data_IF_240717554012
#
_entry.id   IF_240717554012
#
_cell.length_a   1.000
_cell.length_b   1.000
_cell.length_c   1.000
_cell.angle_alpha   90.00
_cell.angle_beta   90.00
_cell.angle_gamma   90.00
#
_symmetry.space_group_name_H-M   'P 1'
#
loop_
_entity.id
_entity.type
_entity.pdbx_description
1 polymer ?
#
# COMPACT_ATOMS: atom_id res chain seq x y z
N UNK A 1 -16.76 -7.33 1.06
CA UNK A 1 -15.42 -7.08 2.18
C UNK A 1 -15.59 -5.59 1.44
N UNK A 2 -15.16 -4.61 2.24
CA UNK A 2 -14.87 -3.51 2.48
C UNK A 2 -13.33 -2.71 2.79
N UNK A 3 -12.66 -2.00 2.67
CA UNK A 3 -11.70 -1.42 3.02
C UNK A 3 -12.24 0.28 3.31
N UNK A 4 -12.14 0.39 4.82
CA UNK A 4 -11.72 1.27 4.96
C UNK A 4 -10.93 2.11 5.58
N UNK A 5 -10.73 3.40 5.67
CA UNK A 5 -9.64 4.11 6.54
C UNK A 5 -9.74 4.84 6.97
N UNK A 6 -8.55 5.09 7.81
CA UNK A 6 -8.33 6.20 8.77
C UNK A 6 -7.32 7.47 8.62
N UNK A 7 -7.88 8.56 8.89
CA UNK A 7 -6.24 9.68 8.86
C UNK A 7 -5.53 9.68 10.45
N UNK A 8 -4.38 9.93 10.13
CA UNK A 8 -3.65 10.20 11.55
C UNK A 8 -2.69 11.23 11.33
N UNK A 9 -3.54 12.71 11.94
CA UNK A 9 -2.53 13.64 11.71
C UNK A 9 -1.56 13.62 12.55
N UNK A 10 -0.86 14.45 11.96
CA UNK A 10 0.63 14.63 12.54
C UNK A 10 0.64 15.80 13.16
N UNK A 11 1.12 15.79 14.73
CA UNK A 11 1.51 17.76 15.04
C UNK A 11 1.56 18.63 14.48
N UNK A 12 0.50 19.57 14.58
CA UNK A 12 0.41 20.95 14.05
C UNK A 12 1.74 21.40 13.58
N UNK A 13 2.46 22.36 12.54
CA UNK A 13 3.66 22.91 12.47
C UNK A 13 4.58 21.75 12.00
N UNK A 14 4.57 20.34 11.92
CA UNK A 14 5.61 19.41 11.83
C UNK A 14 5.92 19.61 10.41
N UNK A 15 6.86 20.43 9.98
CA UNK A 15 7.88 20.00 9.01
C UNK A 15 8.82 19.06 8.72
N UNK A 16 8.22 18.42 7.91
CA UNK A 16 8.92 17.02 7.41
C UNK A 16 9.92 17.47 6.51
N UNK A 17 11.24 16.41 7.00
CA UNK A 17 12.30 16.59 5.98
C UNK A 17 11.75 14.68 4.84
N UNK A 18 11.41 15.39 3.81
CA UNK A 18 11.28 14.16 2.80
C UNK A 18 11.90 13.46 2.64
N UNK A 19 13.34 13.83 1.79
CA UNK A 19 14.54 13.15 2.24
C UNK A 19 15.04 12.31 2.95
N UNK A 20 15.10 12.90 4.21
CA UNK A 20 16.18 12.47 5.48
C UNK A 20 14.41 11.04 5.70
N UNK A 21 13.45 11.41 5.85
CA UNK A 21 12.43 10.34 5.88
C UNK A 21 12.59 9.16 4.92
N UNK A 22 12.75 9.46 3.56
CA UNK A 22 12.70 8.22 2.49
C UNK A 22 13.83 7.58 2.57
N UNK A 23 15.43 8.36 3.31
CA UNK A 23 16.32 7.80 3.34
C UNK A 23 16.35 6.80 4.29
N UNK A 24 15.86 7.22 5.24
CA UNK A 24 16.01 6.23 6.66
C UNK A 24 14.65 5.52 6.44
N UNK A 25 13.46 5.72 5.85
CA UNK A 25 12.83 4.30 5.88
C UNK A 25 12.98 3.18 4.77
N UNK A 26 13.49 3.79 3.98
CA UNK A 26 14.45 3.08 2.59
C UNK A 26 15.02 2.10 3.04
N UNK A 27 16.10 2.43 4.07
CA UNK A 27 17.09 1.19 4.66
C UNK A 27 16.75 0.38 5.59
N UNK A 28 14.99 1.20 6.25
CA UNK A 28 14.82 -0.29 7.14
C UNK A 28 13.25 -0.72 7.07
N UNK A 29 13.15 -0.77 5.47
CA UNK A 29 11.87 -1.14 5.02
C UNK A 29 12.03 -2.00 4.17
N UNK A 30 11.23 -3.17 3.81
CA UNK A 30 10.95 -3.96 2.88
C UNK A 30 9.90 -3.66 1.74
N UNK A 31 9.85 -2.50 1.06
CA UNK A 31 8.49 -2.14 0.35
C UNK A 31 8.61 -3.03 -1.05
N UNK A 32 7.61 -3.08 -1.78
CA UNK A 32 7.84 -3.63 -3.35
C UNK A 32 7.88 -2.35 -3.74
N UNK A 33 7.74 -0.91 -3.80
CA UNK A 33 8.32 0.24 -4.57
C UNK A 33 8.74 1.11 -3.37
N UNK A 34 8.90 2.14 -3.33
CA UNK A 34 9.11 3.08 -2.70
C UNK A 34 9.12 4.30 -3.77
N UNK A 35 8.65 5.55 -3.10
CA UNK A 35 8.72 7.02 -4.00
C UNK A 35 9.15 8.04 -2.74
N UNK A 36 9.10 9.14 -3.48
CA UNK A 36 9.05 10.53 -2.87
C UNK A 36 8.44 11.17 -3.90
N UNK A 37 7.69 11.70 -3.41
CA UNK A 37 7.18 13.33 -4.38
C UNK A 37 7.06 14.19 -3.83
N UNK A 38 7.13 15.83 -4.42
CA UNK A 38 7.03 16.90 -4.42
C UNK A 38 6.46 17.51 -5.30
N UNK A 39 5.18 17.72 -5.55
CA UNK A 39 4.62 18.07 -6.71
C UNK A 39 3.05 18.98 -6.90
N UNK A 40 3.42 19.93 -6.99
CA UNK A 40 1.66 20.54 -7.05
C UNK A 40 1.54 21.24 -5.49
N UNK A 41 2.29 21.06 -4.51
CA UNK A 41 2.05 21.95 -3.07
C UNK A 41 1.59 20.47 -2.43
N UNK A 42 1.96 19.22 -2.67
CA UNK A 42 1.71 18.58 -2.45
C UNK A 42 2.91 17.59 -2.06
N UNK A 43 3.57 17.12 -0.83
CA UNK A 43 4.68 16.30 -0.39
C UNK A 43 4.37 15.19 -0.01
N UNK A 44 5.11 13.85 -0.56
CA UNK A 44 4.67 12.66 -0.46
C UNK A 44 6.02 11.35 0.06
N UNK A 45 5.83 10.94 0.59
CA UNK A 45 7.15 9.76 1.05
C UNK A 45 6.19 8.20 1.47
N UNK A 46 6.49 7.09 0.54
CA UNK A 46 6.02 6.11 0.85
C UNK A 46 6.94 4.63 0.19
N UNK A 47 6.65 3.79 1.14
CA UNK A 47 7.11 2.33 1.05
C UNK A 47 6.00 1.00 0.92
N UNK A 48 5.53 1.52 -0.42
CA UNK A 48 4.21 0.70 -0.68
C UNK A 48 4.47 -0.97 -0.87
N UNK A 49 3.34 -1.42 -0.09
CA UNK A 49 4.00 -2.75 -0.13
C UNK A 49 3.16 -3.68 -1.50
N UNK A 50 2.84 -3.44 -1.99
CA UNK A 50 1.94 -3.85 -3.50
C UNK A 50 2.22 -3.02 -4.75
N UNK A 51 1.85 -3.98 -5.48
CA UNK A 51 2.14 -3.89 -6.77
C UNK A 51 0.98 -4.45 -7.68
N UNK A 52 -0.28 -3.18 -7.82
CA UNK A 52 -0.52 -3.12 -8.39
C UNK A 52 -1.10 -4.01 -9.92
N UNK A 53 -0.13 -3.45 -10.65
CA UNK A 53 0.45 -4.15 -12.35
C UNK A 53 1.33 -3.95 -12.35
N UNK A 54 2.24 -4.86 -12.91
CA UNK A 54 3.13 -4.70 -14.10
C UNK A 54 3.30 -5.07 -15.64
N UNK A 55 3.21 -4.66 -16.31
CA UNK A 55 3.48 -4.89 -17.93
C UNK A 55 5.15 -5.08 -18.22
N UNK A 56 5.69 -5.98 -18.66
CA UNK A 56 7.07 -6.03 -18.90
C UNK A 56 6.87 -5.72 -20.59
N UNK A 57 7.96 -5.68 -21.23
CA UNK A 57 8.29 -5.27 -22.71
C UNK A 57 7.76 -6.54 -23.24
N UNK A 58 7.48 -7.64 -23.02
CA UNK A 58 7.00 -8.77 -23.25
C UNK A 58 4.99 -8.85 -23.28
N UNK A 59 4.67 -8.10 -22.79
CA UNK A 59 3.58 -8.17 -22.78
C UNK A 59 3.05 -8.82 -22.10
N UNK A 60 3.84 -9.23 -20.85
CA UNK A 60 3.31 -9.95 -19.78
C UNK A 60 2.80 -9.28 -18.80
N UNK A 61 1.64 -9.12 -18.25
CA UNK A 61 0.98 -8.73 -17.01
C UNK A 61 0.99 -9.41 -15.48
N UNK A 62 1.72 -9.26 -14.87
CA UNK A 62 1.64 -9.01 -13.37
C UNK A 62 0.78 -8.64 -12.63
N UNK A 63 -0.24 -8.76 -11.18
CA UNK A 63 -0.49 -8.24 -10.12
C UNK A 63 -0.15 -9.22 -9.04
N UNK A 64 0.01 -8.55 -7.31
CA UNK A 64 0.29 -9.12 -6.50
C UNK A 64 -0.83 -8.61 -5.69
N UNK A 65 -1.59 -9.14 -4.99
CA UNK A 65 -2.97 -8.87 -4.41
C UNK A 65 -2.59 -9.11 -3.29
N UNK A 66 -2.19 -8.41 -1.86
CA UNK A 66 -1.90 -8.51 -0.07
C UNK A 66 -3.06 -8.55 0.29
N UNK A 67 -3.32 -9.79 0.77
CA UNK A 67 -4.21 -9.42 1.93
C UNK A 67 -4.48 -10.62 3.14
N UNK A 68 -5.12 -10.29 4.14
CA UNK A 68 -4.50 -11.09 5.17
C UNK A 68 -3.61 -10.36 5.85
N UNK A 69 -3.14 -10.10 7.16
CA UNK A 69 -2.08 -9.26 7.95
C UNK A 69 -1.77 -10.06 9.17
N UNK A 70 -0.74 -10.18 9.77
CA UNK A 70 -0.24 -10.37 11.01
C UNK A 70 1.09 -9.63 10.99
N UNK A 71 1.65 -8.94 12.52
CA UNK A 71 2.84 -8.62 12.34
C UNK A 71 3.70 -8.77 12.70
N UNK A 72 4.78 -8.30 11.79
CA UNK A 72 6.55 -9.57 12.11
C UNK A 72 7.33 -8.97 13.65
N UNK A 73 7.75 -9.02 14.27
CA UNK A 73 8.03 -9.81 15.56
C UNK A 73 9.48 -10.24 15.16
N UNK A 74 10.42 -9.69 16.02
CA UNK A 74 12.60 -10.29 15.82
C UNK A 74 11.85 -11.68 16.56
N UNK A 75 11.37 -12.16 17.63
CA UNK A 75 11.45 -13.03 18.55
C UNK A 75 11.33 -14.70 17.37
N UNK A 76 11.94 -15.51 17.69
CA UNK A 76 11.15 -16.45 15.97
C UNK A 76 10.89 -17.35 16.59
N UNK A 77 10.74 -17.81 17.78
CA UNK A 77 9.30 -19.03 18.37
C UNK A 77 8.07 -18.07 17.81
N UNK A 78 8.05 -16.74 18.28
CA UNK A 78 6.83 -15.95 18.31
C UNK A 78 6.04 -15.71 16.86
N UNK A 79 7.61 -15.62 16.00
CA UNK A 79 7.00 -15.16 14.90
C UNK A 79 6.66 -16.81 13.76
N UNK A 80 6.94 -17.46 13.83
CA UNK A 80 6.62 -19.01 13.50
C UNK A 80 5.01 -19.24 13.93
N UNK A 81 4.81 -19.01 15.36
CA UNK A 81 3.43 -19.77 15.60
C UNK A 81 2.81 -18.07 15.15
N UNK A 82 2.92 -16.71 15.22
CA UNK A 82 2.05 -16.12 14.31
C UNK A 82 2.18 -16.41 12.45
N UNK A 83 3.12 -16.54 12.43
CA UNK A 83 3.01 -17.16 10.46
C UNK A 83 2.45 -18.12 10.69
N UNK A 84 1.98 -19.47 11.02
CA UNK A 84 1.24 -20.34 11.09
C UNK A 84 -0.28 -20.09 11.62
N UNK A 85 -0.50 -18.47 12.53
CA UNK A 85 -1.86 -18.31 12.68
C UNK A 85 -2.44 -17.89 11.54
N UNK A 86 -1.24 -17.00 10.62
CA UNK A 86 -1.57 -16.49 9.30
C UNK A 86 -2.16 -17.56 8.65
N UNK A 87 -1.34 -18.56 8.21
CA UNK A 87 -1.93 -19.42 6.91
C UNK A 87 -2.80 -20.54 7.17
N UNK A 88 -3.50 -20.48 8.77
CA UNK A 88 -4.95 -20.98 9.20
C UNK A 88 -5.79 -20.06 9.29
N UNK A 89 -5.70 -18.84 9.31
CA UNK A 89 -6.82 -18.26 10.06
C UNK A 89 -7.84 -18.10 9.02
N UNK A 90 -8.57 -18.57 9.36
CA UNK A 90 -10.43 -18.60 8.17
C UNK A 90 -10.22 -17.68 7.40
N UNK A 91 -10.78 -16.38 8.31
CA UNK A 91 -11.07 -15.07 8.25
C UNK A 91 -9.95 -14.27 7.43
N UNK A 92 -8.74 -14.64 7.61
CA UNK A 92 -7.46 -14.14 6.92
C UNK A 92 -7.43 -15.01 5.39
N UNK A 93 -7.49 -16.09 5.37
CA UNK A 93 -7.87 -16.85 4.14
C UNK A 93 -8.52 -16.99 3.48
N UNK A 94 -9.78 -16.62 3.70
CA UNK A 94 -11.51 -16.44 3.04
C UNK A 94 -11.15 -14.78 2.46
N UNK A 95 -10.36 -13.65 3.03
CA UNK A 95 -10.38 -11.77 2.90
C UNK A 95 -9.50 -12.53 1.48
N UNK A 96 -7.98 -13.44 1.71
CA UNK A 96 -7.23 -13.11 0.77
C UNK A 96 -7.62 -14.07 -0.30
N UNK A 97 -8.42 -15.00 -0.77
CA UNK A 97 -8.95 -15.68 -1.57
C UNK A 97 -9.94 -14.94 -2.44
N UNK A 98 -10.72 -14.04 -1.75
CA UNK A 98 -11.55 -12.87 -2.86
C UNK A 98 -10.91 -11.96 -3.52
N UNK A 99 -9.88 -11.98 -2.49
CA UNK A 99 -8.80 -11.09 -3.75
C UNK A 99 -8.27 -11.35 -4.86
N UNK A 100 -7.23 -12.58 -4.41
CA UNK A 100 -6.99 -13.37 -5.53
C UNK A 100 -7.78 -13.60 -6.71
N UNK A 101 -9.10 -14.01 -6.53
CA UNK A 101 -10.32 -14.42 -7.51
C UNK A 101 -10.31 -13.10 -8.61
N UNK A 102 -11.14 -12.40 -7.66
CA UNK A 102 -11.08 -10.87 -7.87
C UNK A 102 -9.54 -10.17 -8.84
N UNK A 103 -8.49 -10.40 -8.86
CA UNK A 103 -7.69 -9.84 -9.34
C UNK A 103 -7.21 -11.03 -10.70
N UNK A 104 -8.03 -12.49 -10.29
CA UNK A 104 -7.47 -13.28 -11.67
C UNK A 104 -9.26 -12.95 -12.75
N UNK A 105 -9.83 -13.11 -12.26
CA UNK A 105 -11.73 -12.57 -13.41
C UNK A 105 -11.18 -10.84 -13.89
N UNK A 106 -10.65 -10.03 -13.39
CA UNK A 106 -9.80 -8.70 -13.94
C UNK A 106 -8.42 -8.95 -14.54
N UNK A 107 -7.59 -10.04 -14.88
CA UNK A 107 -6.77 -10.01 -15.45
C UNK A 107 -7.60 -10.59 -17.03
N UNK A 108 -8.23 -11.25 -16.65
CA UNK A 108 -8.83 -12.02 -17.73
C UNK A 108 -9.65 -11.49 -18.68
N UNK A 109 -9.97 -10.19 -18.21
CA UNK A 109 -10.45 -9.07 -19.23
C UNK A 109 -9.94 -8.62 -20.44
N UNK A 110 -8.46 -8.22 -20.03
CA UNK A 110 -7.34 -8.03 -20.88
C UNK A 110 -6.43 -9.02 -21.70
N UNK A 111 -5.72 -10.14 -20.83
CA UNK A 111 -4.85 -11.18 -21.04
C UNK A 111 -5.98 -11.95 -22.15
N UNK A 112 -5.08 -13.08 -22.92
CA UNK A 112 -5.09 -13.91 -23.73
C UNK A 112 -5.87 -15.00 -22.46
N UNK A 113 -7.42 -15.73 -22.46
CA UNK A 113 -7.41 -16.56 -21.17
C UNK A 113 -6.54 -17.91 -21.03
N UNK A 114 -5.96 -18.07 -22.29
CA UNK A 114 -5.26 -19.80 -21.61
C UNK A 114 -4.00 -19.04 -21.24
N UNK A 115 -3.75 -18.02 -21.17
CA UNK A 115 -2.58 -17.28 -20.34
C UNK A 115 -2.42 -16.97 -18.98
N UNK A 116 -3.16 -16.66 -18.54
CA UNK A 116 -3.66 -16.69 -16.99
C UNK A 116 -3.95 -17.80 -16.08
N UNK A 117 -2.52 -16.91 -15.19
CA UNK A 117 -2.66 -18.03 -14.23
C UNK A 117 -2.14 -17.72 -12.85
N UNK A 118 -2.44 -18.53 -11.91
CA UNK A 118 -1.76 -18.04 -10.48
C UNK A 118 -0.63 -18.62 -10.30
N UNK A 119 0.46 -18.07 -10.48
CA UNK A 119 2.00 -18.97 -10.63
C UNK A 119 2.75 -18.57 -9.19
N UNK A 120 2.24 -17.79 -8.02
CA UNK A 120 1.92 -18.50 -6.01
C UNK A 120 1.05 -18.05 -5.90
N UNK A 121 0.19 -19.01 -5.03
CA UNK A 121 -0.86 -19.17 -4.06
C UNK A 121 -0.88 -18.88 -2.83
N UNK A 122 -0.85 -17.57 -2.23
CA UNK A 122 -1.18 -17.81 -0.69
C UNK A 122 0.29 -17.97 0.31
N UNK A 123 1.03 -17.21 -0.38
CA UNK A 123 2.77 -17.09 0.11
C UNK A 123 2.19 -15.90 1.16
N UNK A 124 3.88 -16.26 2.17
CA UNK A 124 3.90 -15.29 2.88
C UNK A 124 4.68 -13.95 2.13
N UNK A 125 4.26 -12.60 1.96
CA UNK A 125 4.92 -11.44 1.78
C UNK A 125 5.32 -10.84 3.24
N UNK A 126 6.67 -10.62 3.74
CA UNK A 126 7.27 -9.45 4.50
C UNK A 126 7.23 -7.83 4.32
N UNK A 127 6.54 -6.93 4.43
CA UNK A 127 6.49 -5.61 4.06
C UNK A 127 6.44 -4.76 5.29
N UNK A 128 7.60 -4.33 5.43
CA UNK A 128 8.10 -3.30 6.64
C UNK A 128 7.52 -4.55 7.97
N UNK A 129 6.67 -3.88 8.66
CA UNK A 129 6.18 -4.39 10.17
C UNK A 129 5.76 -5.42 10.15
N UNK A 130 5.02 -5.93 9.12
CA UNK A 130 4.10 -7.00 8.56
C UNK A 130 3.96 -7.74 7.95
N UNK A 131 3.64 -8.82 8.33
CA UNK A 131 3.90 -9.75 6.95
C UNK A 131 1.89 -10.69 6.25
N UNK A 132 1.39 -10.95 5.01
CA UNK A 132 0.83 -10.51 4.50
C UNK A 132 1.00 -12.37 3.88
N UNK A 133 -0.34 -13.08 3.91
CA UNK A 133 -0.65 -13.67 2.28
C UNK A 133 -0.89 -12.97 1.04
N UNK A 134 -0.35 -13.48 0.22
CA UNK A 134 0.05 -12.84 -1.42
C UNK A 134 -0.40 -14.04 -2.31
N UNK A 135 -0.61 -13.56 -3.36
CA UNK A 135 -1.08 -14.69 -4.67
C UNK A 135 -0.68 -13.88 -5.88
N UNK A 136 0.39 -14.66 -6.71
CA UNK A 136 0.89 -13.68 -8.22
C UNK A 136 0.09 -14.13 -8.95
N UNK A 137 -0.90 -13.19 -9.59
CA UNK A 137 -2.08 -13.61 -11.09
C UNK A 137 -0.76 -12.92 -12.17
N UNK A 138 -0.58 -13.62 -13.55
CA UNK A 138 -0.07 -13.59 -14.25
C UNK A 138 -0.90 -13.47 -15.70
N UNK A 139 -0.60 -12.89 -16.80
CA UNK A 139 -1.54 -13.38 -17.62
C UNK A 139 -0.55 -12.62 -19.13
N UNK A 140 -0.88 -12.92 -20.70
CA UNK A 140 0.13 -12.03 -21.73
C UNK A 140 -0.74 -11.10 -21.91
N UNK A 141 -0.76 -9.62 -22.09
CA UNK A 141 -1.72 -9.11 -22.83
C UNK A 141 -2.20 -9.29 -24.22
N UNK A 142 -3.37 -8.76 -24.68
CA UNK A 142 -3.88 -8.94 -26.00
C UNK A 142 -2.87 -8.53 -26.65
N UNK A 143 -3.34 -8.47 -27.98
CA UNK A 143 -2.45 -7.63 -28.92
C UNK A 143 -3.25 -6.77 -29.14
N UNK A 144 -4.44 -6.42 -29.01
CA UNK A 144 -5.46 -5.06 -28.97
C UNK A 144 -5.45 -4.16 -27.58
N UNK A 145 -4.89 -4.75 -26.81
CA UNK A 145 -5.00 -4.29 -25.42
C UNK A 145 -3.50 -3.63 -25.24
N UNK A 146 -3.42 -2.25 -24.21
CA UNK A 146 -2.51 -1.58 -23.88
C UNK A 146 -2.00 -1.88 -22.57
N UNK A 147 -0.71 -1.43 -21.84
CA UNK A 147 -1.18 -1.15 -20.43
C UNK A 147 -1.46 -0.58 -19.56
N UNK A 148 -2.01 0.92 -20.03
CA UNK A 148 -3.45 1.24 -19.99
C UNK A 148 -4.72 0.94 -19.20
N UNK A 149 -5.22 0.06 -20.47
CA UNK A 149 -5.88 -0.90 -20.30
C UNK A 149 -6.15 -1.92 -19.33
N UNK A 150 -5.12 -2.67 -19.05
CA UNK A 150 -4.66 -3.19 -18.07
C UNK A 150 -4.69 -2.54 -16.67
N UNK A 151 -4.29 -1.25 -16.83
CA UNK A 151 -4.27 -0.29 -15.60
C UNK A 151 -5.68 -0.10 -15.16
N UNK A 152 -6.63 0.29 -15.95
CA UNK A 152 -7.48 0.62 -15.66
C UNK A 152 -8.99 -0.45 -15.16
N UNK A 153 -8.96 -2.00 -16.03
CA UNK A 153 -9.29 -2.94 -15.34
C UNK A 153 -8.68 -3.42 -14.12
N UNK A 154 -8.01 -3.07 -13.67
CA UNK A 154 -7.26 -3.84 -12.34
C UNK A 154 -7.50 -2.52 -11.01
N UNK A 155 -7.34 -1.01 -11.64
CA UNK A 155 -7.89 -0.05 -10.76
C UNK A 155 -9.09 0.41 -10.28
N UNK A 156 -9.37 0.71 -9.36
CA UNK A 156 -9.25 1.02 -8.12
C UNK A 156 -8.71 -0.29 -7.43
N UNK A 157 -7.53 -0.72 -7.04
CA UNK A 157 -7.21 -2.26 -6.12
C UNK A 157 -7.92 -2.57 -5.26
N UNK A 158 -8.55 -3.74 -5.21
CA UNK A 158 -9.24 -4.57 -4.38
C UNK A 158 -9.30 -4.41 -3.36
N UNK A 159 -7.39 -4.40 -2.95
CA UNK A 159 -7.18 -4.06 -1.41
C UNK A 159 -6.88 -2.90 -0.88
N UNK A 160 -7.11 -2.00 -1.69
CA UNK A 160 -8.06 -0.33 -1.13
C UNK A 160 -9.50 -0.39 -1.40
N UNK A 161 -10.53 -0.75 -1.49
CA UNK A 161 -11.53 -0.37 -1.76
C UNK A 161 -12.33 -1.90 -1.13
N UNK A 162 -12.55 -3.26 -1.78
CA UNK A 162 -13.26 -4.18 -1.71
C UNK A 162 -14.07 -4.78 -2.52
N UNK A 163 -15.18 -5.80 -2.44
CA UNK A 163 -15.99 -6.76 -3.35
C UNK A 163 -17.07 -6.38 -3.14
N UNK A 164 -18.03 -6.23 -3.54
CA UNK A 164 -18.17 -5.86 -5.15
C UNK A 164 -17.65 -4.32 -5.48
N UNK A 165 -16.85 -3.77 -6.07
CA UNK A 165 -15.65 -2.27 -6.31
C UNK A 165 -17.08 -1.47 -5.80
N UNK A 166 -18.21 -1.54 -7.08
CA UNK A 166 -19.27 -0.31 -7.03
C UNK A 166 -19.48 -0.14 -5.48
N UNK A 167 -20.28 -1.23 -4.80
CA UNK A 167 -20.41 -1.07 -3.39
C UNK A 167 -19.81 -0.74 -2.37
N UNK A 168 -18.27 -1.08 -2.46
CA UNK A 168 -17.74 -1.04 -1.84
C UNK A 168 -16.88 0.53 -1.66
N UNK A 169 -17.00 1.15 -3.24
CA UNK A 169 -16.65 2.58 -2.90
C UNK A 169 -17.91 3.67 -2.35
N UNK A 170 -19.55 3.36 -2.48
CA UNK A 170 -20.76 3.78 -2.18
C UNK A 170 -20.77 3.65 -0.54
N UNK A 171 -20.03 2.31 0.31
CA UNK A 171 -20.15 2.34 1.62
C UNK A 171 -18.16 3.12 1.61
N UNK A 172 -17.82 3.24 0.99
CA UNK A 172 -16.44 4.26 1.26
C UNK A 172 -16.54 5.46 1.48
N UNK A 173 -17.78 6.04 0.46
CA UNK A 173 -18.05 7.17 0.38
C UNK A 173 -18.67 7.93 1.24
N UNK A 174 -19.60 7.26 2.07
CA UNK A 174 -20.73 6.96 2.79
C UNK A 174 -20.16 7.40 4.61
N UNK A 175 -19.18 6.05 4.33
CA UNK A 175 -18.64 6.11 6.33
C UNK A 175 -17.48 6.68 6.08
N UNK A 176 -16.78 7.26 5.30
CA UNK A 176 -15.33 8.29 5.66
C UNK A 176 -15.58 9.33 5.27
N UNK A 177 -15.61 10.65 6.49
CA UNK A 177 -15.51 11.98 6.86
C UNK A 177 -14.86 13.21 5.66
N UNK A 178 -13.55 12.22 5.10
CA UNK A 178 -12.59 12.74 4.42
C UNK A 178 -12.53 12.47 3.25
N UNK A 179 -11.92 12.95 2.21
CA UNK A 179 -11.43 12.41 0.42
C UNK A 179 -10.68 11.73 0.99
N UNK A 180 -10.34 10.30 0.42
CA UNK A 180 -9.11 9.74 0.00
C UNK A 180 -7.65 10.70 -0.11
N UNK A 181 -7.70 11.37 -1.31
CA UNK A 181 -6.51 12.38 -2.01
C UNK A 181 -5.73 11.25 -3.09
N UNK A 182 -4.44 11.06 -2.40
CA UNK A 182 -3.77 10.00 -2.95
C UNK A 182 -3.54 8.68 -2.53
N UNK A 183 -4.15 8.39 -1.31
CA UNK A 183 -4.42 7.09 -0.29
C UNK A 183 -4.92 6.40 -1.93
N UNK A 184 -4.78 5.03 -1.58
CA UNK A 184 -5.22 4.45 -2.76
C UNK A 184 -4.99 4.08 -3.93
N UNK A 185 -4.53 5.60 -4.24
CA UNK A 185 -4.21 5.77 -5.97
C UNK A 185 -3.07 4.97 -6.05
N UNK A 186 -2.40 5.11 -7.40
CA UNK A 186 -1.25 4.24 -7.52
C UNK A 186 -0.07 5.70 -8.16
N UNK A 187 1.53 5.06 -7.17
CA UNK A 187 2.42 5.77 -8.26
C UNK A 187 2.98 4.76 -9.22
N UNK A 188 3.24 5.29 -10.66
CA UNK A 188 3.28 4.76 -11.87
C UNK A 188 4.99 4.87 -12.24
N UNK A 189 5.53 4.22 -13.26
CA UNK A 189 6.21 4.63 -14.29
C UNK A 189 6.08 3.76 -15.23
N UNK A 190 6.48 4.53 -16.42
CA UNK A 190 6.02 4.26 -18.07
C UNK A 190 7.07 3.89 -18.86
N UNK A 191 8.41 3.07 -18.71
CA UNK A 191 9.04 3.10 -19.77
C UNK A 191 9.24 3.06 -21.63
N UNK A 192 10.13 3.66 -22.25
CA UNK A 192 9.58 4.16 -23.48
C UNK A 192 9.48 2.66 -24.58
N UNK A 193 9.63 1.51 -23.85
CA UNK A 193 9.44 0.41 -24.65
C UNK A 193 8.01 -0.18 -24.34
N UNK A 194 7.38 0.38 -23.92
CA UNK A 194 5.53 0.05 -23.52
C UNK A 194 5.62 -0.68 -21.65
N UNK A 195 6.67 -1.00 -21.42
CA UNK A 195 6.79 -1.44 -19.57
C UNK A 195 5.97 -0.54 -18.98
N UNK A 196 5.02 -1.04 -17.79
CA UNK A 196 4.48 -0.56 -17.04
C UNK A 196 4.22 -0.94 -15.47
N UNK A 197 5.19 -0.19 -14.72
CA UNK A 197 5.11 -0.42 -13.19
C UNK A 197 4.22 0.41 -12.22
N UNK A 198 2.94 -0.30 -12.04
CA UNK A 198 2.17 0.75 -10.96
C UNK A 198 2.17 -0.13 -9.59
N UNK A 199 2.41 0.63 -8.30
CA UNK A 199 2.73 0.25 -7.02
C UNK A 199 1.21 1.11 -6.32
N UNK A 200 0.86 0.92 -4.81
CA UNK A 200 -0.62 1.45 -4.75
C UNK A 200 0.11 2.51 -3.89
N UNK A 201 -0.41 3.58 -3.16
CA UNK A 201 -0.23 4.40 -2.52
C UNK A 201 -0.70 4.22 -1.15
N UNK A 202 0.11 3.38 -0.44
CA UNK A 202 -0.19 3.32 0.87
C UNK A 202 1.43 3.32 1.39
N UNK A 203 0.98 3.31 2.85
CA UNK A 203 2.01 3.11 4.04
C UNK A 203 3.09 4.73 3.25
N UNK A 204 2.36 5.77 3.56
CA UNK A 204 2.78 6.72 2.84
C UNK A 204 2.26 8.25 4.25
N UNK A 205 3.39 8.87 3.99
CA UNK A 205 3.05 10.41 5.00
C UNK A 205 2.66 11.23 3.85
N UNK A 206 2.14 11.92 3.75
CA UNK A 206 1.69 13.29 3.10
C UNK A 206 1.64 14.65 3.86
N UNK A 207 1.64 15.76 2.95
CA UNK A 207 1.98 16.96 3.46
C UNK A 207 1.10 17.77 2.20
N UNK A 208 0.37 18.94 2.65
CA UNK A 208 -0.25 19.47 2.14
C UNK A 208 -1.14 21.09 2.55
N UNK A 209 -0.20 22.27 2.12
CA UNK A 209 -0.27 23.23 2.63
C UNK A 209 -0.45 23.45 4.36
N UNK A 210 1.12 22.68 4.44
CA UNK A 210 1.29 22.82 6.18
C UNK A 210 0.89 21.93 7.33
N UNK A 211 0.14 21.33 6.78
CA UNK A 211 -0.74 20.00 7.50
C UNK A 211 0.02 18.72 6.75
N UNK A 212 0.37 18.28 7.92
CA UNK A 212 1.10 16.39 7.58
C UNK A 212 -0.13 15.39 8.13
N UNK A 213 -0.18 14.62 7.48
CA UNK A 213 -0.74 12.97 8.10
C UNK A 213 -0.72 12.15 6.92
N UNK A 214 -0.71 10.98 8.18
CA UNK A 214 -0.56 9.13 7.58
C UNK A 214 -2.44 8.95 7.34
N UNK A 215 -2.52 7.85 6.50
CA UNK A 215 -3.54 7.50 6.14
C UNK A 215 -3.29 5.71 6.35
N UNK A 216 -4.37 4.97 7.03
CA UNK A 216 -3.81 3.58 7.20
C UNK A 216 -5.71 3.08 6.89
N UNK A 217 -5.84 2.14 6.28
CA UNK A 217 -7.03 1.15 6.43
C UNK A 217 -6.91 -0.65 6.49
N UNK A 218 -8.02 -1.20 6.77
CA UNK A 218 -7.99 -2.40 7.39
C UNK A 218 -9.14 -3.54 6.20
N UNK A 219 -8.87 -4.38 5.93
CA UNK A 219 -10.62 -4.86 5.14
C UNK A 219 -11.10 -5.56 6.62
N UNK A 220 -12.61 -5.29 5.62
CA UNK A 220 -13.98 -5.24 6.78
C UNK A 220 -14.20 -6.86 5.91
N UNK A 221 -14.34 -7.50 6.61
CA UNK A 221 -15.19 -8.71 6.15
C UNK A 221 -16.08 -9.21 7.02
N UNK A 222 -17.08 -10.21 6.65
CA UNK A 222 -18.00 -10.40 7.96
C UNK A 222 -17.79 -11.14 9.06
N UNK A 223 -16.51 -11.64 9.31
CA UNK A 223 -15.86 -12.42 10.65
C UNK A 223 -14.96 -11.11 11.51
N UNK A 224 -15.00 -9.88 10.74
CA UNK A 224 -13.85 -9.08 11.10
C UNK A 224 -14.75 -8.66 12.62
N UNK A 225 -13.50 -8.41 13.73
CA UNK A 225 -13.93 -7.35 14.58
C UNK A 225 -13.27 -5.99 15.22
N UNK A 226 -14.10 -5.14 15.08
CA UNK A 226 -13.34 -3.29 16.02
C UNK A 226 -12.01 -3.81 16.32
N UNK A 227 -11.89 -4.26 17.23
CA UNK A 227 -10.40 -4.70 17.77
C UNK A 227 -9.04 -4.95 16.93
N UNK A 228 -9.62 -6.04 16.38
CA UNK A 228 -8.57 -6.36 15.35
C UNK A 228 -8.20 -5.64 14.51
N UNK A 229 -9.35 -4.93 13.74
CA UNK A 229 -9.05 -4.35 12.80
C UNK A 229 -7.83 -2.99 13.40
N UNK A 230 -8.75 -2.20 14.38
CA UNK A 230 -7.80 -1.24 14.53
C UNK A 230 -7.08 -1.87 14.94
N UNK A 231 -5.84 -2.73 15.61
CA UNK A 231 -5.04 -3.35 16.15
C UNK A 231 -3.89 -3.17 14.89
N UNK A 232 -4.98 -4.02 13.76
CA UNK A 232 -3.81 -4.27 12.27
C UNK A 232 -3.61 -2.83 12.08
N UNK A 233 -4.38 -1.77 11.85
CA UNK A 233 -4.30 -0.58 11.55
C UNK A 233 -3.25 0.24 12.04
N UNK A 234 -2.67 -0.17 13.28
CA UNK A 234 -1.91 -0.12 14.24
C UNK A 234 -0.50 -0.54 13.78
N UNK A 235 -0.58 -1.83 13.52
CA UNK A 235 1.00 -2.61 12.88
C UNK A 235 1.13 -1.92 11.71
N UNK A 236 0.69 -1.71 10.72
CA UNK A 236 0.98 -0.82 9.67
C UNK A 236 1.14 0.41 9.47
N UNK A 237 1.35 1.13 10.11
CA UNK A 237 1.38 2.33 10.91
C UNK A 237 2.97 2.03 11.30
N UNK A 238 3.42 1.16 12.06
CA UNK A 238 4.87 1.31 12.50
C UNK A 238 5.70 0.42 11.54
N UNK A 239 5.29 0.68 10.38
CA UNK A 239 5.96 0.52 8.60
C UNK A 239 6.50 1.64 8.13
N UNK A 240 5.89 2.99 8.45
CA UNK A 240 6.12 4.43 8.09
C UNK A 240 6.50 5.17 9.78
N UNK A 241 5.81 5.37 10.70
CA UNK A 241 5.65 6.34 11.51
C UNK A 241 7.07 6.79 12.37
N UNK A 242 8.07 5.50 12.45
CA UNK A 242 9.15 5.40 13.05
C UNK A 242 10.29 6.41 12.43
N UNK A 243 9.82 6.15 11.22
CA UNK A 243 11.17 6.84 10.22
C UNK A 243 10.89 8.02 9.74
N UNK A 244 9.62 8.77 10.59
CA UNK A 244 9.36 10.51 10.12
C UNK A 244 10.19 11.10 10.68
N UNK A 245 11.39 11.63 9.82
CA UNK A 245 12.13 12.84 10.09
C UNK A 245 11.59 14.38 9.59
N UNK A 246 12.03 15.13 11.17
CA UNK A 246 11.56 16.40 10.84
C UNK A 246 12.79 17.78 10.55
N UNK A 247 12.56 18.51 9.87
CA UNK A 247 13.64 19.61 9.48
C UNK A 247 14.02 20.22 10.91
N UNK A 248 15.27 20.05 11.79
CA UNK A 248 15.59 20.73 12.47
C UNK A 248 15.01 22.31 12.27
N UNK A 249 15.41 22.93 13.15
CA UNK A 249 15.45 24.51 13.01
C UNK A 249 16.98 25.29 13.10
N UNK A 250 17.22 25.54 12.33
CA UNK A 250 18.23 26.23 11.78
C UNK A 250 18.64 26.67 12.86
N UNK A 251 19.64 26.14 14.10
CA UNK A 251 20.23 26.69 15.28
C UNK A 251 20.66 28.58 14.70
N UNK A 252 19.55 29.77 15.01
CA UNK A 252 19.77 30.88 15.47
C UNK A 252 21.74 31.02 15.90
N UNK A 253 22.42 31.54 15.12
CA UNK A 253 23.60 32.01 16.19
C UNK A 253 23.11 32.59 17.44
N UNK A 254 23.36 31.93 18.48
CA UNK A 254 23.50 33.37 19.50
C UNK A 254 24.50 34.39 19.45
N UNK A 255 24.33 35.81 19.12
CA UNK A 255 24.95 36.52 18.71
C UNK A 255 25.14 36.87 20.48
N UNK A 256 26.53 36.72 20.85
CA UNK A 256 27.07 37.03 22.16
C UNK A 256 27.60 38.61 22.12
N UNK A 257 26.53 39.31 22.75
CA UNK A 257 26.58 40.61 22.47
C UNK A 257 27.23 40.74 23.63
N UNK A 258 28.74 40.87 23.66
CA UNK A 258 29.77 41.10 25.02
C UNK A 258 29.38 42.77 24.72
N UNK A 259 28.85 43.44 25.53
CA UNK A 259 29.09 45.05 26.06
C UNK A 259 30.02 45.10 27.32
N UNK A 260 30.99 45.52 27.01
CA UNK A 260 31.87 46.16 27.87
C UNK A 260 31.30 47.44 28.34
#
# INVERSE_FOLDING_TARGET
>A
KVVLSRVVPLPERSRLDFAQTYVVGRRANTPARSFLMHLGGWGAVGFSPETVLEVDKNRRVRTLPLAGTRALVDDPETARRIRGDLLSDVKEIHEHAISAKLAMDEVRRVCDPGTVSVDRFMDIEERGSVQHLASRVTGVLRDEESPWTALSALFPAITTTGVPKSAALDLIHSLEDTARGLYGGAVLALAPDGALDAALILRTVFQRRGRAWLRVGAGIVGQSTWTREWEETCEKLRSIAPYLRSVQPTGGTAESSSRS
#
